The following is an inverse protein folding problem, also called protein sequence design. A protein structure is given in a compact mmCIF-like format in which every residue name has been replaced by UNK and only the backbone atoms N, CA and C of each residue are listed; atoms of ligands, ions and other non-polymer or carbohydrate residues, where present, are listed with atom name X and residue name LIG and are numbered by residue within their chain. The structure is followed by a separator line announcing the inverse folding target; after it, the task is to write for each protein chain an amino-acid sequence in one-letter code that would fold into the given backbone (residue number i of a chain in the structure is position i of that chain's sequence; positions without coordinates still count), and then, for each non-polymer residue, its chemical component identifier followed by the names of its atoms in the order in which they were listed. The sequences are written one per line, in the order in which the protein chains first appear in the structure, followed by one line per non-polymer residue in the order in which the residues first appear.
data_IF_177276921150
#
_entry.id   IF_177276921150
#
_cell.length_a   1.000
_cell.length_b   1.000
_cell.length_c   1.000
_cell.angle_alpha   90.00
_cell.angle_beta   90.00
_cell.angle_gamma   90.00
#
_symmetry.space_group_name_H-M   'P 1'
#
loop_
_entity.id
_entity.type
_entity.pdbx_description
1 polymer ?
#
# COMPACT_ATOMS: atom_id res chain seq x y z
N UNK A 1 12.89 6.60 18.72
CA UNK A 1 13.10 7.63 17.83
C UNK A 1 13.86 8.69 18.76
N UNK A 2 15.52 9.68 18.62
CA UNK A 2 15.47 10.13 19.30
C UNK A 2 14.96 11.60 19.53
N UNK A 3 14.13 12.20 18.42
CA UNK A 3 13.32 13.30 17.66
C UNK A 3 14.48 14.37 17.80
N UNK A 4 15.67 13.50 17.44
CA UNK A 4 16.56 14.60 16.62
C UNK A 4 16.39 15.12 15.80
N UNK A 5 16.53 16.27 14.96
CA UNK A 5 15.99 17.14 13.33
C UNK A 5 17.74 17.20 13.28
N UNK A 6 18.03 16.49 11.84
CA UNK A 6 19.28 16.45 11.20
C UNK A 6 19.51 17.51 10.28
N UNK A 7 18.44 18.06 9.82
CA UNK A 7 18.94 19.13 8.14
C UNK A 7 17.51 20.12 7.96
N UNK A 8 17.62 20.82 7.15
CA UNK A 8 16.72 21.85 6.71
C UNK A 8 15.76 21.33 5.23
N UNK A 9 15.14 22.35 5.09
CA UNK A 9 13.99 22.07 3.96
C UNK A 9 14.47 22.74 3.07
N UNK A 10 15.81 22.96 2.88
CA UNK A 10 16.66 23.78 1.93
C UNK A 10 17.45 22.72 1.43
N UNK A 11 18.47 21.77 2.59
CA UNK A 11 19.13 20.72 1.75
C UNK A 11 18.07 19.70 1.74
N UNK A 12 17.07 19.56 1.97
CA UNK A 12 16.19 18.79 1.54
C UNK A 12 15.95 18.74 -0.04
N UNK A 13 15.32 19.92 -0.01
CA UNK A 13 15.13 20.36 -1.74
C UNK A 13 16.16 19.81 -2.70
N UNK A 14 17.83 20.73 -2.14
CA UNK A 14 19.09 20.95 -3.00
C UNK A 14 18.91 19.21 -3.09
N UNK A 15 19.38 17.88 -2.26
CA UNK A 15 19.89 17.16 -2.18
C UNK A 15 18.80 15.94 -2.78
N UNK A 16 17.52 16.08 -2.85
CA UNK A 16 16.72 15.24 -3.71
C UNK A 16 16.75 15.64 -5.03
N UNK A 17 17.12 17.00 -5.71
CA UNK A 17 17.48 17.53 -6.61
C UNK A 17 18.71 16.80 -7.32
N UNK A 18 19.44 17.04 -6.79
CA UNK A 18 21.03 16.18 -6.62
C UNK A 18 20.82 14.71 -7.16
N UNK A 19 20.21 14.12 -6.18
CA UNK A 19 19.90 11.98 -6.06
C UNK A 19 19.43 12.07 -7.43
N UNK A 20 17.97 13.25 -7.69
CA UNK A 20 17.13 12.64 -8.89
C UNK A 20 17.75 12.60 -10.29
N UNK A 21 18.84 13.63 -10.49
CA UNK A 21 19.75 13.98 -11.56
C UNK A 21 21.18 13.84 -11.50
N UNK A 22 21.55 12.76 -10.39
CA UNK A 22 22.72 12.20 -9.96
C UNK A 22 23.81 11.32 -11.59
N UNK A 23 22.84 10.53 -12.49
CA UNK A 23 23.37 10.22 -13.55
C UNK A 23 23.32 11.00 -14.62
N UNK A 24 22.77 12.40 -14.81
CA UNK A 24 23.19 13.25 -15.57
C UNK A 24 24.05 13.31 -16.12
N UNK A 25 24.65 14.02 -17.76
CA UNK A 25 26.19 14.11 -18.17
C UNK A 25 26.58 15.30 -17.28
N UNK A 26 27.66 15.59 -17.28
CA UNK A 26 28.15 16.68 -16.60
C UNK A 26 28.15 17.67 -17.09
N UNK A 27 27.82 17.94 -18.41
CA UNK A 27 27.67 19.33 -19.05
C UNK A 27 25.74 19.82 -18.61
N UNK A 28 25.01 19.05 -18.42
CA UNK A 28 23.57 19.31 -17.90
C UNK A 28 23.22 19.23 -16.86
N UNK A 29 23.91 18.10 -15.58
CA UNK A 29 23.31 18.05 -14.75
C UNK A 29 23.25 19.21 -13.79
N UNK A 30 24.08 19.73 -13.24
CA UNK A 30 23.15 20.98 -12.63
C UNK A 30 22.75 22.15 -13.36
N UNK A 31 22.43 22.02 -14.50
CA UNK A 31 21.46 22.96 -14.98
C UNK A 31 20.10 22.12 -14.52
N UNK A 32 20.22 21.20 -14.48
CA UNK A 32 18.23 20.43 -14.30
C UNK A 32 18.47 20.39 -12.73
N UNK A 33 19.71 19.88 -12.03
CA UNK A 33 19.67 20.16 -10.56
C UNK A 33 18.89 21.10 -9.70
N UNK A 34 19.92 22.64 -10.68
CA UNK A 34 19.38 24.32 -10.05
C UNK A 34 17.79 24.40 -10.51
N UNK A 35 17.75 23.90 -11.72
CA UNK A 35 16.19 24.17 -11.84
C UNK A 35 15.02 23.40 -11.61
N UNK A 36 15.15 22.42 -11.20
CA UNK A 36 14.69 21.40 -10.40
C UNK A 36 14.31 21.68 -8.74
N UNK A 37 15.31 22.59 -8.25
CA UNK A 37 15.89 22.75 -7.19
C UNK A 37 14.56 24.24 -7.25
N UNK A 38 14.91 24.98 -8.00
CA UNK A 38 13.99 26.41 -8.08
C UNK A 38 12.42 26.48 -8.03
N UNK A 39 12.19 24.82 -8.73
CA UNK A 39 10.69 24.68 -9.01
C UNK A 39 10.10 23.97 -7.63
N UNK A 40 10.73 23.51 -6.69
CA UNK A 40 10.12 22.37 -5.80
C UNK A 40 10.36 23.31 -4.45
N UNK A 41 11.42 24.80 -4.61
CA UNK A 41 11.78 25.12 -3.10
C UNK A 41 10.63 26.15 -3.45
N UNK A 42 9.89 26.92 -4.44
CA UNK A 42 9.18 27.60 -5.19
C UNK A 42 7.98 27.36 -5.01
N UNK A 43 7.35 25.84 -4.40
CA UNK A 43 6.25 25.46 -4.86
C UNK A 43 5.16 25.37 -6.16
N UNK A 44 6.29 25.61 -6.86
CA UNK A 44 5.68 25.34 -8.25
C UNK A 44 5.43 23.38 -8.63
N UNK A 45 5.95 22.72 -8.22
CA UNK A 45 6.08 21.49 -8.30
C UNK A 45 6.14 20.94 -6.41
N UNK A 46 4.79 19.90 -6.24
CA UNK A 46 4.63 19.37 -5.17
C UNK A 46 5.29 18.12 -5.25
N UNK A 47 6.07 17.28 -4.23
CA UNK A 47 6.58 16.13 -4.32
C UNK A 47 5.62 14.95 -3.14
N UNK A 48 5.36 14.01 -3.31
CA UNK A 48 4.63 13.17 -2.54
C UNK A 48 5.87 12.82 -1.43
N UNK A 49 5.00 12.18 -0.40
CA UNK A 49 5.89 12.28 0.91
C UNK A 49 7.07 10.93 1.25
N UNK A 50 6.69 9.87 0.23
CA UNK A 50 7.88 8.74 -0.13
C UNK A 50 9.12 9.51 -0.32
N UNK A 51 9.27 10.62 -1.41
CA UNK A 51 10.43 11.62 -2.10
C UNK A 51 10.58 12.31 -1.39
N UNK A 52 9.96 13.29 -0.52
CA UNK A 52 10.39 13.71 0.33
C UNK A 52 11.12 13.47 1.67
N UNK A 53 10.67 12.17 2.03
CA UNK A 53 11.04 11.82 3.13
C UNK A 53 12.43 10.51 3.38
N UNK A 54 12.61 10.38 1.72
CA UNK A 54 13.38 9.63 1.65
C UNK A 54 14.75 9.47 0.74
N UNK A 55 14.42 10.15 -0.58
CA UNK A 55 15.24 10.61 -1.44
C UNK A 55 16.41 11.38 -0.85
N UNK A 56 17.55 10.95 -0.70
CA UNK A 56 19.12 11.43 0.09
C UNK A 56 19.00 10.70 0.97
N UNK A 57 18.49 9.78 1.44
CA UNK A 57 18.28 8.65 2.80
C UNK A 57 19.15 7.29 1.65
N UNK A 58 19.53 6.14 2.33
CA UNK A 58 20.11 5.01 2.10
C UNK A 58 18.55 4.22 1.63
N UNK A 59 17.87 4.55 2.13
CA UNK A 59 16.18 3.64 1.27
C UNK A 59 16.49 4.15 0.24
N UNK A 60 15.82 2.66 -1.16
CA UNK A 60 15.70 3.17 -2.18
C UNK A 60 14.15 2.69 -2.77
N UNK A 61 13.60 2.80 -2.07
CA UNK A 61 12.00 2.65 -2.06
C UNK A 61 11.37 4.32 -2.01
N UNK A 62 10.53 4.51 -2.77
CA UNK A 62 9.94 5.82 -3.41
C UNK A 62 8.31 5.96 -3.80
N UNK A 63 8.04 4.54 -3.50
CA UNK A 63 6.62 3.81 -4.59
C UNK A 63 5.21 4.53 -3.36
N UNK A 64 4.32 5.36 -3.34
CA UNK A 64 3.40 5.73 -2.60
C UNK A 64 2.20 4.78 -2.64
N UNK A 65 2.30 3.51 -3.66
CA UNK A 65 1.08 2.95 -3.96
C UNK A 65 1.78 2.06 -4.55
N UNK A 66 0.83 0.68 -4.30
CA UNK A 66 1.15 -0.68 -4.86
C UNK A 66 -0.27 -1.49 -5.08
N UNK A 67 -0.32 -2.07 -5.78
CA UNK A 67 -1.24 -3.02 -6.34
C UNK A 67 -1.18 -4.08 -6.87
N UNK A 68 -1.85 -4.93 -6.06
CA UNK A 68 -1.97 -6.35 -5.51
C UNK A 68 -2.96 -7.39 -5.93
N UNK A 69 -2.92 -8.04 -7.13
CA UNK A 69 -3.77 -9.07 -7.34
C UNK A 69 -3.75 -10.43 -6.35
N UNK A 70 -4.98 -10.58 -5.93
CA UNK A 70 -4.96 -12.25 -5.21
C UNK A 70 -5.57 -12.96 -6.01
N UNK A 71 -5.12 -14.55 -6.44
CA UNK A 71 -5.61 -15.13 -7.56
C UNK A 71 -6.95 -16.26 -6.29
N UNK A 72 -7.40 -16.93 -6.74
CA UNK A 72 -8.00 -18.28 -5.64
C UNK A 72 -7.53 -19.46 -5.36
N UNK A 73 -6.59 -19.23 -4.68
CA UNK A 73 -5.41 -20.44 -4.24
C UNK A 73 -4.62 -19.87 -2.75
N UNK A 74 -4.18 -20.95 -2.06
CA UNK A 74 -3.32 -20.51 -1.04
C UNK A 74 -1.85 -20.01 -1.16
N UNK A 75 -1.66 -20.15 -2.16
CA UNK A 75 0.05 -19.61 -2.73
C UNK A 75 -0.18 -18.30 -3.02
N UNK A 76 -1.44 -17.93 -3.67
CA UNK A 76 -1.33 -16.54 -4.42
C UNK A 76 -1.84 -16.08 -3.05
N UNK A 77 -2.69 -16.22 -2.06
CA UNK A 77 -2.83 -15.56 -0.84
C UNK A 77 -2.01 -15.39 -0.20
N UNK A 78 -1.10 -16.38 0.15
CA UNK A 78 0.59 -16.35 1.00
C UNK A 78 1.13 -15.57 0.48
N UNK A 79 1.45 -15.74 -1.17
CA UNK A 79 2.13 -14.74 -2.03
C UNK A 79 1.51 -13.09 -1.31
N UNK A 80 0.15 -13.13 -1.73
CA UNK A 80 0.04 -11.14 -1.72
C UNK A 80 -0.04 -11.23 0.04
N UNK A 81 -0.23 -11.52 0.85
CA UNK A 81 -0.16 -11.54 2.19
C UNK A 81 1.61 -10.95 2.83
N UNK A 82 2.43 -11.92 1.71
CA UNK A 82 4.38 -11.43 2.05
C UNK A 82 4.26 -10.42 1.44
N UNK A 83 3.56 -9.68 0.11
CA UNK A 83 3.99 -8.53 -0.42
C UNK A 83 3.72 -7.47 0.48
N UNK A 84 2.15 -7.70 0.41
CA UNK A 84 1.68 -6.63 1.90
C UNK A 84 2.68 -6.44 2.60
N UNK A 85 3.12 -7.11 3.76
CA UNK A 85 4.19 -7.13 4.40
C UNK A 85 5.09 -6.12 4.35
N UNK A 86 6.18 -6.64 3.14
CA UNK A 86 7.06 -5.98 2.52
C UNK A 86 6.92 -4.49 2.34
N UNK A 87 6.02 -4.21 1.53
CA UNK A 87 5.44 -2.87 1.04
C UNK A 87 4.89 -1.93 1.87
N UNK A 88 4.29 -2.44 2.87
CA UNK A 88 3.89 -1.97 3.82
C UNK A 88 5.01 -1.19 4.93
N UNK A 89 6.01 -1.85 5.48
CA UNK A 89 7.21 -1.63 6.11
C UNK A 89 8.16 -0.58 5.14
N UNK A 90 8.16 -0.65 4.20
CA UNK A 90 8.44 0.28 3.04
C UNK A 90 8.01 1.38 2.66
N UNK A 91 6.50 2.37 3.59
CA UNK A 91 6.20 3.27 3.12
C UNK A 91 5.09 3.13 2.24
N UNK A 92 4.86 2.02 1.59
CA UNK A 92 3.77 1.76 0.52
C UNK A 92 2.45 1.51 1.14
N UNK A 93 1.16 2.47 0.54
CA UNK A 93 -0.07 2.17 0.99
C UNK A 93 -0.51 1.02 -0.41
N UNK A 94 -1.96 0.33 0.10
CA UNK A 94 -1.99 -1.04 -0.62
C UNK A 94 -3.21 -0.99 -1.21
N UNK A 95 -3.28 -1.49 -2.88
CA UNK A 95 -4.48 -1.70 -3.45
C UNK A 95 -4.76 -3.32 -3.16
N UNK A 96 -5.53 -3.80 -2.66
CA UNK A 96 -5.71 -5.13 -3.09
C UNK A 96 -7.40 -5.49 -3.90
N UNK A 97 -6.52 -6.40 -4.94
CA UNK A 97 -7.83 -6.90 -5.06
C UNK A 97 -7.75 -8.60 -5.20
N UNK A 98 -9.13 -8.68 -4.42
CA UNK A 98 -9.37 -9.63 -3.51
C UNK A 98 -10.90 -10.61 -4.15
N UNK A 99 -11.02 -10.25 -4.95
CA UNK A 99 -12.07 -10.48 -5.71
C UNK A 99 -12.93 -11.70 -6.36
N UNK A 100 -11.30 -12.92 -6.92
CA UNK A 100 -11.29 -13.81 -7.32
C UNK A 100 -11.96 -14.68 -5.96
N UNK A 101 -11.42 -14.77 -4.86
CA UNK A 101 -11.67 -15.46 -3.90
C UNK A 101 -12.89 -16.02 -3.71
N UNK A 102 -12.90 -17.85 -3.60
CA UNK A 102 -14.04 -18.21 -3.78
C UNK A 102 -15.35 -17.62 -3.21
N UNK A 103 -16.39 -17.95 -2.57
CA UNK A 103 -17.40 -17.76 -1.96
C UNK A 103 -17.42 -18.77 -1.15
N UNK A 104 -17.85 -18.45 0.57
CA UNK A 104 -18.12 -19.43 1.52
C UNK A 104 -19.16 -20.86 0.87
N UNK A 105 -18.48 -22.15 1.74
CA UNK A 105 -19.57 -22.97 1.16
C UNK A 105 -18.67 -24.03 0.07
N UNK A 106 -17.99 -23.10 -1.13
CA UNK A 106 -17.41 -23.44 -2.35
C UNK A 106 -16.93 -24.73 -2.09
N UNK A 107 -16.80 -25.87 -2.73
CA UNK A 107 -16.04 -26.80 -3.10
C UNK A 107 -14.23 -26.65 -2.77
N UNK A 108 -13.80 -27.57 -2.01
CA UNK A 108 -12.24 -27.66 -2.24
C UNK A 108 -12.24 -29.32 -2.38
N UNK A 109 -11.27 -29.34 -3.13
CA UNK A 109 -10.67 -30.79 -3.85
C UNK A 109 -11.74 -31.51 -4.31
N UNK A 110 -13.04 -30.80 -4.40
CA UNK A 110 -13.94 -32.34 -5.30
C UNK A 110 -14.90 -32.79 -3.93
N UNK A 111 -14.70 -31.47 -2.88
CA UNK A 111 -15.56 -31.70 -1.51
C UNK A 111 -15.22 -32.33 -0.39
N UNK A 112 -13.64 -32.83 -0.50
CA UNK A 112 -12.57 -33.13 0.79
C UNK A 112 -13.09 -31.66 2.09
N UNK A 113 -13.21 -30.42 1.19
CA UNK A 113 -13.40 -29.40 2.63
C UNK A 113 -14.22 -28.81 2.10
N UNK A 114 -15.05 -27.65 2.85
CA UNK A 114 -15.65 -26.65 2.43
C UNK A 114 -14.74 -25.15 3.06
N UNK A 115 -14.82 -24.77 1.62
CA UNK A 115 -14.60 -22.74 1.67
C UNK A 115 -14.99 -22.25 2.93
N UNK A 116 -14.53 -21.43 3.52
CA UNK A 116 -14.74 -21.23 5.00
C UNK A 116 -14.77 -19.44 4.59
N UNK A 117 -14.95 -18.89 3.36
CA UNK A 117 -15.34 -17.79 2.25
C UNK A 117 -14.15 -16.76 2.38
N UNK A 118 -14.75 -15.67 2.43
CA UNK A 118 -13.50 -14.70 1.84
C UNK A 118 -13.31 -13.46 3.29
N UNK A 119 -14.19 -13.47 4.23
CA UNK A 119 -13.94 -13.14 5.33
C UNK A 119 -12.13 -13.36 6.01
N UNK A 120 -12.19 -14.45 6.26
CA UNK A 120 -11.07 -15.18 7.07
C UNK A 120 -9.90 -14.58 6.35
N UNK A 121 -9.32 -14.35 5.15
CA UNK A 121 -8.87 -14.23 4.03
C UNK A 121 -8.47 -12.61 4.17
N UNK A 122 -9.66 -11.60 4.23
CA UNK A 122 -9.89 -10.19 4.22
C UNK A 122 -9.37 -10.31 5.56
N UNK A 123 -9.37 -10.56 6.76
CA UNK A 123 -9.12 -10.30 8.38
C UNK A 123 -7.17 -10.46 8.30
N UNK A 124 -6.94 -11.92 7.93
CA UNK A 124 -5.41 -12.11 7.24
C UNK A 124 -4.78 -10.68 6.64
N UNK A 125 -5.07 -10.44 5.54
CA UNK A 125 -4.41 -9.57 5.06
C UNK A 125 -4.49 -7.74 5.98
N UNK A 126 -5.79 -7.83 6.62
CA UNK A 126 -6.00 -6.39 7.54
C UNK A 126 -4.86 -6.75 8.54
N UNK A 127 -4.32 -8.21 9.10
CA UNK A 127 -3.14 -8.06 9.83
C UNK A 127 -2.10 -7.65 9.27
N UNK A 128 -1.56 -8.34 8.21
CA UNK A 128 -0.74 -8.12 7.30
C UNK A 128 -0.41 -6.17 7.19
N UNK A 129 -1.53 -5.58 6.80
CA UNK A 129 -1.75 -4.18 6.82
C UNK A 129 -1.11 -3.83 7.78
N UNK A 130 -1.43 -4.33 8.78
CA UNK A 130 -1.37 -3.41 10.23
C UNK A 130 0.46 -4.20 11.06
N UNK A 131 0.73 -4.95 10.00
CA UNK A 131 1.99 -5.45 11.04
C UNK A 131 2.96 -4.65 10.98
N UNK A 132 3.26 -3.41 10.48
CA UNK A 132 4.30 -2.56 10.46
C UNK A 132 3.58 -0.76 10.33
N UNK A 133 4.08 0.18 10.72
CA UNK A 133 4.20 1.66 10.91
C UNK A 133 4.89 1.74 9.15
N UNK A 134 4.13 2.56 8.34
CA UNK A 134 4.59 2.89 7.23
C UNK A 134 6.11 3.38 7.17
N UNK A 135 6.80 3.24 7.37
CA UNK A 135 8.08 3.52 7.38
C UNK A 135 8.69 4.13 8.56
N UNK A 136 7.82 4.20 9.83
CA UNK A 136 7.72 5.20 10.83
C UNK A 136 7.01 6.84 10.92
N UNK A 137 5.99 6.70 9.47
CA UNK A 137 5.46 8.26 9.40
C UNK A 137 4.18 8.12 9.59
N UNK A 138 3.54 7.07 9.19
CA UNK A 138 1.83 6.80 9.16
C UNK A 138 1.97 5.44 9.44
N UNK A 139 0.18 5.39 10.25
CA UNK A 139 0.29 3.89 9.87
C UNK A 139 -0.49 2.99 8.60
N UNK A 140 -0.15 1.53 8.68
CA UNK A 140 -0.36 1.37 7.15
C UNK A 140 -2.18 0.96 6.80
N UNK A 141 -2.23 1.60 5.54
CA UNK A 141 -3.34 1.23 5.34
C UNK A 141 -3.60 0.44 3.80
N UNK A 142 -4.58 0.04 3.35
CA UNK A 142 -5.39 -0.47 1.96
C UNK A 142 -6.71 -0.65 1.79
N UNK A 143 -6.64 -0.19 0.61
CA UNK A 143 -8.48 -0.81 0.23
C UNK A 143 -8.43 -1.55 -0.72
N UNK A 144 -9.48 -2.69 -0.20
CA UNK A 144 -9.47 -4.04 -0.94
C UNK A 144 -10.52 -3.96 -2.01
N UNK A 145 -10.10 -4.23 -3.15
CA UNK A 145 -11.49 -4.44 -4.21
C UNK A 145 -12.24 -5.71 -4.56
N UNK A 146 -13.08 -5.68 -4.59
CA UNK A 146 -13.94 -7.15 -5.18
C UNK A 146 -15.55 -6.82 -5.84
N UNK A 147 -16.20 -7.69 -6.98
CA UNK A 147 -17.00 -7.11 -7.58
C UNK A 147 -18.57 -7.27 -7.03
N UNK A 148 -19.42 -6.41 -7.26
CA UNK A 148 -21.07 -6.24 -6.77
C UNK A 148 -21.51 -7.18 -6.79
N UNK A 149 -20.95 -8.43 -8.56
CA UNK A 149 -21.77 -9.77 -8.01
C UNK A 149 -21.10 -10.57 -6.94
N UNK A 150 -20.26 -10.72 -6.52
CA UNK A 150 -19.78 -11.37 -5.71
C UNK A 150 -21.10 -11.98 -4.70
N UNK A 151 -20.66 -13.28 -4.33
CA UNK A 151 -21.84 -14.33 -3.77
C UNK A 151 -21.85 -13.50 -2.20
N UNK A 152 -20.59 -13.35 -1.77
CA UNK A 152 -20.89 -12.55 -0.76
C UNK A 152 -20.98 -11.52 -0.35
N UNK A 153 -21.37 -10.63 -1.56
CA UNK A 153 -21.21 -8.91 -1.28
C UNK A 153 -22.29 -8.00 -0.44
N UNK A 154 -23.28 -8.97 0.07
CA UNK A 154 -23.89 -8.49 1.17
C UNK A 154 -23.32 -8.50 2.49
N UNK A 155 -22.15 -9.41 2.62
CA UNK A 155 -21.48 -9.41 3.71
C UNK A 155 -20.14 -8.82 4.11
N UNK A 156 -19.74 -8.39 2.52
CA UNK A 156 -18.65 -7.73 2.26
C UNK A 156 -19.05 -6.40 2.39
N UNK A 157 -20.05 -5.41 1.81
CA UNK A 157 -20.54 -4.31 2.08
C UNK A 157 -20.46 -3.66 3.59
N UNK A 158 -20.76 -4.68 4.64
CA UNK A 158 -20.62 -4.33 6.20
C UNK A 158 -19.40 -4.63 6.75
N UNK A 159 -18.86 -4.93 6.18
CA UNK A 159 -17.70 -5.34 6.96
C UNK A 159 -16.98 -3.86 7.86
N UNK A 160 -16.79 -2.78 7.39
CA UNK A 160 -16.59 -1.38 8.43
C UNK A 160 -17.72 -1.05 9.40
N UNK A 161 -19.10 -1.48 9.02
CA UNK A 161 -19.89 -1.05 10.45
C UNK A 161 -19.79 -1.39 11.38
N UNK A 162 -19.63 -0.61 12.58
CA UNK A 162 -19.45 -0.53 13.66
C UNK A 162 -20.26 -1.26 14.62
N UNK A 163 -22.04 -1.73 14.19
CA UNK A 163 -22.64 -2.97 15.03
C UNK A 163 -21.95 -4.13 14.03
N UNK A 164 -22.08 -5.57 14.69
CA UNK A 164 -21.84 -6.50 14.55
C UNK A 164 -21.06 -7.78 15.17
N UNK A 165 -20.55 -8.49 14.70
CA UNK A 165 -19.81 -9.44 15.85
C UNK A 165 -18.28 -9.61 15.12
N UNK A 166 -17.54 -9.65 15.70
CA UNK A 166 -15.70 -9.48 15.33
C UNK A 166 -15.85 -10.34 14.59
N UNK A 167 -16.13 -11.87 14.75
CA UNK A 167 -15.89 -12.52 13.08
C UNK A 167 -16.31 -12.31 11.83
N UNK A 168 -17.07 -11.23 11.69
CA UNK A 168 -17.96 -11.11 10.65
C UNK A 168 -17.17 -9.13 10.52
N UNK A 169 -16.34 -8.44 10.76
CA UNK A 169 -15.77 -7.62 10.73
C UNK A 169 -14.55 -7.75 10.49
N UNK A 170 -14.07 -6.63 9.41
CA UNK A 170 -12.41 -6.04 8.88
C UNK A 170 -12.89 -4.78 8.95
N UNK A 171 -12.54 -4.11 9.85
CA UNK A 171 -13.10 -2.61 9.98
C UNK A 171 -11.76 -1.90 9.40
N UNK A 172 -10.35 -2.00 10.01
CA UNK A 172 -9.20 -1.33 9.61
C UNK A 172 -8.72 -1.37 7.83
N UNK A 173 -9.33 -1.94 7.13
CA UNK A 173 -9.36 -1.42 5.41
C UNK A 173 -10.39 -0.78 5.19
N UNK A 174 -9.85 -0.34 4.09
CA UNK A 174 -11.50 0.24 2.84
C UNK A 174 -11.76 -0.26 1.56
N UNK A 175 -12.88 -0.20 1.40
CA UNK A 175 -13.17 -1.12 0.25
C UNK A 175 -13.70 -0.17 -0.82
N UNK A 176 -13.47 -1.11 -2.09
CA UNK A 176 -13.80 -0.63 -3.43
C UNK A 176 -14.63 -1.72 -4.18
N UNK A 177 -15.69 -1.13 -4.64
CA UNK A 177 -16.62 -1.83 -5.28
C UNK A 177 -16.64 -1.98 -6.73
N UNK A 178 -16.18 -2.88 -7.48
CA UNK A 178 -16.75 -2.55 -8.78
C UNK A 178 -17.65 -2.97 -9.60
N UNK A 179 -17.99 -2.01 -10.37
CA UNK A 179 -19.55 -1.94 -11.00
C UNK A 179 -19.06 -1.77 -12.73
N UNK A 180 -19.70 -1.84 -13.63
CA UNK A 180 -19.46 -2.16 -15.01
C UNK A 180 -19.99 -1.09 -15.53
#
# INVERSE_FOLDING_TARGET
VSGEIYESAQFLYMLVSACLFSNYPRETRLDYVKRFYDAISTFKISLPTPIMSGVRTPTRQFSSCVLIECGDSLDSINATSSAIVKYVSQRAGIGINAGRIRALGSPIRGGEAFHTGCIPFYKHFQTAVKSCSQGGVRGGAATLFYPMWHLEVESLLVLKNNRGVEGNRVRHMDYGVQLN
#
